data_IF_922729781659
#
_entry.id   IF_922729781659
#
_cell.length_a   1.000
_cell.length_b   1.000
_cell.length_c   1.000
_cell.angle_alpha   90.00
_cell.angle_beta   90.00
_cell.angle_gamma   90.00
#
_symmetry.space_group_name_H-M   'P 1'
#
loop_
_entity.id
_entity.type
_entity.pdbx_description
1 polymer ?
#
# COMPACT_ATOMS: atom_id res chain seq x y z
N UNK A 1 -12.72 3.76 -0.56
CA UNK A 1 -12.05 2.59 -1.00
C UNK A 1 -12.53 1.88 -0.22
N UNK A 2 -12.80 0.31 -1.32
CA UNK A 2 -13.65 -0.77 -0.84
C UNK A 2 -12.57 -1.82 -0.91
N UNK A 3 -12.18 -2.85 0.04
CA UNK A 3 -11.21 -4.11 -0.70
C UNK A 3 -12.21 -5.17 -1.06
N UNK A 4 -12.38 -5.82 -2.31
CA UNK A 4 -12.57 -6.77 -2.60
C UNK A 4 -12.08 -7.94 -3.30
N UNK A 5 -12.10 -9.92 -2.14
CA UNK A 5 -11.26 -10.23 -2.86
C UNK A 5 -12.07 -11.39 -3.02
N UNK A 6 -11.39 -12.13 -3.93
CA UNK A 6 -12.05 -13.74 -3.73
C UNK A 6 -11.05 -14.45 -3.28
N UNK A 7 -11.33 -15.40 -2.12
CA UNK A 7 -10.50 -16.65 -1.82
C UNK A 7 -9.50 -17.68 -2.42
N UNK A 8 -10.47 -17.62 -3.87
CA UNK A 8 -9.34 -19.07 -4.58
C UNK A 8 -8.80 -18.13 -5.45
N UNK A 9 -8.34 -16.95 -5.82
CA UNK A 9 -7.88 -16.20 -6.47
C UNK A 9 -7.08 -15.21 -5.63
N UNK A 10 -6.73 -15.14 -4.13
CA UNK A 10 -5.93 -14.49 -3.32
C UNK A 10 -4.07 -14.39 -3.91
N UNK A 11 -3.68 -13.10 -4.29
CA UNK A 11 -2.21 -13.31 -4.73
C UNK A 11 -1.46 -13.36 -3.22
N UNK A 12 -0.09 -13.93 -3.23
CA UNK A 12 0.52 -13.89 -1.93
C UNK A 12 1.26 -12.85 -1.94
N UNK A 13 1.15 -11.49 -2.93
CA UNK A 13 1.57 -10.21 -2.43
C UNK A 13 0.27 -9.12 -2.26
N UNK A 14 0.30 -8.88 -1.28
CA UNK A 14 0.02 -7.79 -0.50
C UNK A 14 -0.76 -6.91 -1.72
N UNK A 15 0.58 -6.45 -2.22
CA UNK A 15 0.33 -4.96 -3.12
C UNK A 15 -0.51 -5.32 -4.46
N UNK A 16 -0.67 -6.40 -4.93
CA UNK A 16 -1.32 -7.02 -5.24
C UNK A 16 -3.07 -7.55 -5.19
N UNK A 17 -3.17 -7.29 -4.06
CA UNK A 17 -5.22 -7.25 -3.29
C UNK A 17 -5.18 -6.05 -3.45
N UNK A 18 -4.07 -4.87 -2.66
CA UNK A 18 -4.82 -3.49 -2.44
C UNK A 18 -5.09 -2.92 -3.91
N UNK A 19 -3.78 -2.71 -4.82
CA UNK A 19 -3.27 -1.88 -6.06
C UNK A 19 -3.90 -2.76 -7.40
N UNK A 20 -4.97 -2.31 -8.05
CA UNK A 20 -5.65 -3.06 -9.30
C UNK A 20 -4.46 -3.08 -10.23
N UNK A 21 -3.44 -2.53 -10.90
CA UNK A 21 -2.76 -2.31 -11.70
C UNK A 21 -0.98 -2.68 -11.48
N UNK A 22 -0.23 -3.34 -12.32
CA UNK A 22 0.84 -3.43 -11.90
C UNK A 22 2.04 -2.76 -11.80
N UNK A 23 1.41 -1.10 -12.53
CA UNK A 23 2.59 -0.27 -12.36
C UNK A 23 2.00 0.72 -10.80
N UNK A 24 1.10 0.23 -10.40
CA UNK A 24 0.75 0.51 -8.91
C UNK A 24 1.43 -0.14 -7.93
N UNK A 25 1.15 -1.11 -7.77
CA UNK A 25 2.05 -1.91 -7.10
C UNK A 25 3.81 -1.99 -7.04
N UNK A 26 3.99 -2.14 -7.83
CA UNK A 26 5.38 -1.13 -8.61
C UNK A 26 6.00 -0.24 -7.63
N UNK A 27 5.09 0.80 -8.28
CA UNK A 27 5.27 2.31 -7.02
C UNK A 27 5.06 2.49 -5.57
N UNK A 28 4.06 1.07 -5.67
CA UNK A 28 4.10 1.14 -4.06
C UNK A 28 5.40 0.46 -3.34
N UNK A 29 5.58 -0.38 -3.59
CA UNK A 29 6.69 -1.21 -3.59
C UNK A 29 7.56 -0.51 -3.30
N UNK A 30 8.29 0.43 -4.28
CA UNK A 30 9.23 1.41 -4.37
C UNK A 30 8.98 2.42 -3.47
N UNK A 31 8.08 3.27 -3.29
CA UNK A 31 7.80 3.94 -2.30
C UNK A 31 8.44 3.23 -0.38
N UNK A 32 7.87 1.92 -0.49
CA UNK A 32 7.94 1.20 0.80
C UNK A 32 9.35 0.98 1.21
N UNK A 33 9.94 0.37 0.24
CA UNK A 33 11.35 0.05 0.03
C UNK A 33 12.50 1.39 0.31
N UNK A 34 11.47 2.59 -0.59
CA UNK A 34 12.39 4.03 -0.34
C UNK A 34 12.39 4.03 1.18
N UNK A 35 11.09 4.06 1.95
CA UNK A 35 10.69 3.99 3.51
C UNK A 35 11.77 3.79 4.19
N UNK A 36 11.77 2.38 4.47
CA UNK A 36 12.32 1.46 4.90
C UNK A 36 14.02 1.36 5.04
N UNK A 37 14.71 1.50 3.77
CA UNK A 37 15.90 2.12 3.58
C UNK A 37 16.34 3.42 4.69
N UNK A 38 15.27 4.19 4.41
CA UNK A 38 15.61 5.24 5.84
C UNK A 38 14.94 5.13 7.32
N UNK A 39 15.11 4.05 7.41
CA UNK A 39 14.85 3.74 8.77
C UNK A 39 13.56 3.48 9.18
N UNK A 40 12.29 3.02 8.80
CA UNK A 40 11.12 3.27 8.58
C UNK A 40 10.37 4.41 8.38
N UNK A 41 11.14 5.53 7.96
CA UNK A 41 10.20 6.74 8.32
C UNK A 41 11.40 8.11 6.89
N UNK A 42 10.35 8.57 6.47
CA UNK A 42 11.06 9.92 5.84
C UNK A 42 9.55 11.03 6.09
N UNK A 43 10.82 12.20 6.14
CA UNK A 43 9.79 13.62 5.70
C UNK A 43 9.02 13.52 4.66
N UNK A 44 7.92 15.17 4.65
CA UNK A 44 8.18 15.60 3.32
C UNK A 44 8.42 15.95 2.06
N UNK A 45 9.63 16.10 2.98
CA UNK A 45 10.77 16.76 1.71
C UNK A 45 10.98 15.29 0.95
N UNK A 46 11.71 14.14 1.37
CA UNK A 46 12.15 13.29 0.90
C UNK A 46 10.70 12.43 0.00
N UNK A 47 9.69 12.30 0.72
CA UNK A 47 8.25 12.37 -0.33
C UNK A 47 8.36 13.35 -1.39
N UNK A 48 8.35 14.47 -1.18
CA UNK A 48 8.26 15.28 -2.41
C UNK A 48 9.32 14.91 -3.66
N UNK A 49 10.62 14.74 -3.39
CA UNK A 49 11.63 14.48 -3.95
C UNK A 49 11.26 13.02 -4.77
N UNK A 50 10.64 12.19 -3.98
CA UNK A 50 10.61 10.52 -4.43
C UNK A 50 9.68 10.68 -5.14
N UNK A 51 8.55 11.81 -4.78
CA UNK A 51 7.35 12.11 -5.99
C UNK A 51 7.53 13.06 -7.29
N UNK A 52 8.79 13.49 -7.29
CA UNK A 52 9.25 14.05 -8.91
C UNK A 52 9.99 13.26 -9.55
N UNK A 53 10.98 12.37 -8.92
CA UNK A 53 12.00 11.64 -9.71
C UNK A 53 10.82 10.69 -9.78
N UNK A 54 9.80 10.09 -9.35
CA UNK A 54 9.18 9.26 -10.53
C UNK A 54 8.69 9.74 -11.45
N UNK A 55 7.89 11.18 -11.42
CA UNK A 55 7.17 11.46 -12.13
C UNK A 55 8.21 11.76 -13.60
N UNK A 56 9.62 12.28 -13.34
CA UNK A 56 10.33 12.40 -13.97
C UNK A 56 10.92 10.78 -14.56
N UNK A 57 10.52 9.76 -14.46
CA UNK A 57 10.82 8.51 -14.75
C UNK A 57 12.67 8.35 -14.65
N UNK A 58 12.79 8.98 -13.53
CA UNK A 58 14.73 8.62 -13.73
C UNK A 58 14.56 7.34 -12.05
N UNK A 59 13.10 6.71 -11.98
CA UNK A 59 13.58 5.67 -10.91
C UNK A 59 13.78 4.53 -11.45
N UNK A 60 15.02 3.86 -11.35
CA UNK A 60 15.35 2.65 -12.18
C UNK A 60 15.22 1.26 -10.97
N UNK A 61 14.31 0.39 -11.56
CA UNK A 61 13.86 -0.74 -10.55
C UNK A 61 14.70 -2.06 -11.00
N UNK A 62 15.57 -2.48 -10.47
CA UNK A 62 15.67 -4.20 -10.63
C UNK A 62 14.52 -5.17 -10.32
N UNK A 63 13.55 -4.57 -8.92
CA UNK A 63 12.46 -4.89 -8.74
C UNK A 63 11.20 -5.22 -9.01
N UNK A 64 11.29 -5.59 -10.61
CA UNK A 64 10.48 -6.51 -11.29
C UNK A 64 10.86 -8.07 -11.46
N UNK A 65 10.16 -9.12 -10.25
CA UNK A 65 10.74 -10.28 -10.27
C UNK A 65 9.54 -11.11 -11.51
N UNK A 66 9.14 -10.20 -12.46
CA UNK A 66 8.57 -10.57 -13.64
C UNK A 66 9.34 -11.56 -14.56
N UNK A 67 9.10 -12.92 -15.24
CA UNK A 67 10.10 -13.66 -16.15
C UNK A 67 10.31 -12.43 -17.51
N UNK A 68 9.40 -11.64 -17.93
CA UNK A 68 9.79 -11.04 -18.81
C UNK A 68 11.16 -9.70 -18.63
N UNK A 69 11.41 -9.23 -17.03
CA UNK A 69 11.98 -7.97 -17.28
C UNK A 69 13.20 -8.17 -16.03
N UNK A 70 12.88 -9.63 -15.43
CA UNK A 70 14.60 -9.99 -15.03
C UNK A 70 15.66 -9.47 -15.11
N UNK A 71 16.67 -8.97 -14.64
CA UNK A 71 17.85 -7.93 -15.27
C UNK A 71 17.73 -6.75 -16.34
N UNK A 72 16.47 -6.28 -16.62
CA UNK A 72 16.22 -4.80 -17.40
C UNK A 72 15.80 -3.81 -16.23
N UNK A 73 16.66 -2.57 -16.23
CA UNK A 73 16.55 -1.43 -15.21
C UNK A 73 15.27 -0.75 -16.46
N UNK A 74 14.10 -0.96 -16.61
CA UNK A 74 12.70 -0.05 -16.41
C UNK A 74 12.62 0.95 -15.96
N UNK A 75 12.55 2.12 -17.06
CA UNK A 75 12.34 3.22 -16.43
C UNK A 75 10.77 3.09 -15.75
N UNK A 76 10.37 3.39 -14.77
CA UNK A 76 9.17 3.72 -14.52
C UNK A 76 9.00 5.54 -14.24
N UNK A 77 7.97 5.85 -14.94
CA UNK A 77 7.55 7.09 -15.03
C UNK A 77 6.30 6.81 -14.47
N UNK A 78 5.53 7.59 -13.03
CA UNK A 78 4.14 7.72 -13.00
C UNK A 78 3.62 9.27 -12.82
N UNK A 79 2.97 9.64 -12.72
CA UNK A 79 2.28 10.91 -12.46
C UNK A 79 2.08 11.35 -11.22
N UNK A 80 2.86 12.32 -10.71
CA UNK A 80 3.02 13.42 -9.52
C UNK A 80 1.70 13.39 -8.26
N UNK A 81 0.57 13.68 -9.38
CA UNK A 81 -0.80 14.01 -8.82
C UNK A 81 -1.16 12.53 -8.64
N UNK A 82 -1.18 11.29 -9.54
CA UNK A 82 -1.62 9.86 -9.55
C UNK A 82 -0.81 8.91 -8.02
N UNK A 83 0.41 9.85 -7.68
CA UNK A 83 0.59 8.97 -7.06
C UNK A 83 0.43 9.49 -5.23
N UNK A 84 0.02 10.84 -5.18
CA UNK A 84 -0.45 11.24 -4.07
C UNK A 84 -1.91 10.72 -3.87
N UNK A 85 -3.08 10.75 -5.35
CA UNK A 85 -4.16 10.17 -5.07
C UNK A 85 -4.70 8.72 -5.39
N UNK A 86 -3.56 7.83 -5.86
CA UNK A 86 -3.95 6.52 -6.38
C UNK A 86 -2.85 5.42 -5.15
N UNK A 87 -1.65 6.49 -4.56
CA UNK A 87 -0.79 5.10 -3.85
C UNK A 87 -0.29 5.85 -2.47
N UNK A 88 -0.42 7.44 -2.09
CA UNK A 88 0.16 7.48 -1.14
C UNK A 88 -1.36 7.74 -0.06
N UNK A 89 -2.38 7.91 -0.38
CA UNK A 89 -3.91 8.06 0.16
C UNK A 89 -4.31 7.08 0.42
N UNK A 90 -4.38 6.07 -0.77
CA UNK A 90 -4.93 4.66 -0.30
C UNK A 90 -3.86 3.80 0.74
N UNK A 91 -2.69 3.62 0.65
CA UNK A 91 -1.73 3.51 1.63
C UNK A 91 -1.85 4.08 3.17
N UNK A 92 -2.28 5.66 3.16
CA UNK A 92 -2.55 5.88 4.37
C UNK A 92 -3.88 5.65 4.85
N UNK A 93 -5.06 5.80 3.95
CA UNK A 93 -6.35 5.26 4.53
C UNK A 93 -6.46 4.05 4.90
N UNK A 94 -5.40 2.97 4.28
CA UNK A 94 -5.54 1.45 5.06
C UNK A 94 -4.18 1.48 6.14
N UNK A 95 -4.19 2.22 6.46
CA UNK A 95 -2.96 2.22 7.68
C UNK A 95 -1.88 1.10 7.37
N UNK A 96 -1.35 1.52 6.13
CA UNK A 96 -0.14 0.72 5.75
C UNK A 96 1.23 1.83 5.50
N UNK A 97 0.76 3.16 6.03
CA UNK A 97 1.58 3.99 6.05
C UNK A 97 0.92 5.24 7.33
N UNK A 98 1.41 5.81 8.00
CA UNK A 98 1.16 6.67 8.82
C UNK A 98 1.66 7.97 8.54
N UNK A 99 1.15 8.96 8.61
CA UNK A 99 1.91 10.26 8.88
C UNK A 99 1.42 10.83 9.93
N UNK A 100 2.49 11.39 10.47
CA UNK A 100 2.96 12.20 11.69
C UNK A 100 2.43 13.87 11.59
N UNK A 101 1.64 14.16 12.12
CA UNK A 101 1.15 15.95 11.76
C UNK A 101 2.29 16.63 12.36
N UNK A 102 2.80 16.26 13.47
CA UNK A 102 3.64 17.22 14.45
C UNK A 102 4.93 17.13 13.72
N UNK A 103 5.52 15.88 13.19
CA UNK A 103 7.05 15.89 12.82
C UNK A 103 7.20 16.08 11.28
N UNK A 104 5.42 15.61 11.07
CA UNK A 104 5.68 15.74 9.40
C UNK A 104 6.53 14.86 8.67
N UNK A 105 6.17 13.33 8.96
CA UNK A 105 7.00 12.07 8.70
C UNK A 105 6.20 11.70 8.14
N UNK A 106 6.18 10.56 7.26
CA UNK A 106 5.35 9.39 7.30
C UNK A 106 6.58 8.19 7.75
N UNK A 107 5.65 7.19 8.25
CA UNK A 107 6.22 6.17 8.65
C UNK A 107 5.57 4.63 8.25
N UNK A 108 6.38 3.01 7.77
CA UNK A 108 5.13 1.95 7.66
C UNK A 108 4.67 1.09 8.91
N UNK A 109 3.91 0.88 8.75
CA UNK A 109 2.73 0.75 9.97
C UNK A 109 2.28 -0.48 10.41
N UNK A 110 2.09 -1.15 10.81
CA UNK A 110 1.26 -2.29 10.93
C UNK A 110 -0.24 -2.72 11.22
N UNK A 111 -1.05 -1.18 10.82
CA UNK A 111 -2.30 -1.17 11.55
C UNK A 111 -3.36 -1.59 10.48
N UNK A 112 -2.48 -1.97 9.25
CA UNK A 112 -3.46 -2.78 8.34
C UNK A 112 -3.93 -3.88 8.75
N UNK A 113 -2.32 -4.80 9.27
CA UNK A 113 -2.62 -6.09 9.60
C UNK A 113 -3.63 -6.27 10.92
N UNK A 114 -3.77 -4.99 12.38
CA UNK A 114 -4.22 -4.91 13.14
C UNK A 114 -5.65 -4.98 12.88
N UNK A 115 -6.07 -4.41 11.53
CA UNK A 115 -7.53 -4.36 11.24
C UNK A 115 -8.19 -5.39 10.44
N UNK A 116 -7.80 -5.88 9.68
CA UNK A 116 -7.32 -7.45 8.94
C UNK A 116 -7.92 -8.50 9.93
N UNK A 117 -6.89 -8.53 10.87
CA UNK A 117 -7.15 -9.19 12.12
C UNK A 117 -8.61 -9.15 13.04
N UNK A 118 -8.85 -7.75 13.12
CA UNK A 118 -10.43 -7.18 13.57
C UNK A 118 -11.76 -7.58 13.13
N UNK A 119 -11.62 -7.22 11.36
CA UNK A 119 -12.59 -7.62 10.44
C UNK A 119 -12.85 -9.32 10.47
N UNK A 120 -11.47 -9.77 10.69
CA UNK A 120 -11.39 -11.66 10.77
C UNK A 120 -12.40 -12.02 12.20
N UNK A 121 -11.92 -11.48 13.36
CA UNK A 121 -12.95 -11.40 14.79
C UNK A 121 -14.58 -11.02 14.52
N UNK A 122 -14.60 -9.49 13.94
CA UNK A 122 -16.15 -9.05 13.62
C UNK A 122 -17.21 -10.47 12.77
N UNK A 123 -16.03 -11.11 11.63
CA UNK A 123 -17.30 -12.25 11.31
C UNK A 123 -17.15 -13.08 11.73
N UNK A 124 -16.14 -13.87 12.49
CA UNK A 124 -16.37 -15.17 13.90
C UNK A 124 -17.67 -14.52 14.13
N UNK A 125 -17.82 -13.06 14.76
CA UNK A 125 -18.64 -12.90 16.13
C UNK A 125 -19.93 -13.02 15.16
N UNK A 126 -20.29 -12.61 13.81
CA UNK A 126 -21.47 -12.83 12.94
C UNK A 126 -21.57 -13.66 12.71
N UNK A 127 -21.03 -14.82 12.55
CA UNK A 127 -21.58 -16.25 12.05
C UNK A 127 -21.85 -16.96 13.25
N UNK A 128 -21.24 -16.37 14.39
CA UNK A 128 -21.73 -17.56 15.84
C UNK A 128 -22.94 -16.13 16.52
N UNK A 129 -23.35 -15.66 15.93
CA UNK A 129 -24.74 -14.98 16.45
C UNK A 129 -25.75 -15.96 15.98
N UNK A 130 -27.05 -15.50 17.25
CA UNK A 130 -27.75 -16.46 16.70
C UNK A 130 -28.82 -15.14 15.76
N UNK A 131 -29.37 -15.80 14.63
CA UNK A 131 -30.62 -15.41 14.01
C UNK A 131 -31.17 -14.20 14.46
N UNK A 132 -31.72 -14.74 15.54
CA UNK A 132 -33.10 -14.09 16.56
C UNK A 132 -32.29 -12.70 17.41
N UNK A 133 -31.27 -12.55 17.36
CA UNK A 133 -30.68 -11.12 18.35
C UNK A 133 -30.57 -10.32 17.63
N UNK A 134 -30.79 -9.06 18.18
CA UNK A 134 -30.90 -8.01 17.54
C UNK A 134 -29.13 -7.56 16.93
N UNK A 135 -29.28 -6.90 16.02
CA UNK A 135 -28.07 -6.27 15.63
C UNK A 135 -27.84 -5.26 16.30
N UNK A 136 -26.49 -5.02 17.08
CA UNK A 136 -26.15 -3.66 17.65
C UNK A 136 -25.74 -2.69 16.49
N UNK A 137 -26.20 -1.57 16.36
CA UNK A 137 -26.02 -0.26 16.03
C UNK A 137 -24.41 0.40 15.86
#
# INVERSE_FOLDING_TARGET
MVILYDRFNLPDDIYEIVFATKQQVIVAKLLIDMVKENGGEIGKTEMSLFATRLHEGKLITDAIDDPQYRGKKVKISYNKRQFYDRILTPMKGMGMIEYDLYKKTYRVSENLSKDMTRIGILWTQEVRRDAHQPRRS
#
